data_IF_433227305632
#
_entry.id   IF_433227305632
#
_cell.length_a   1.000
_cell.length_b   1.000
_cell.length_c   1.000
_cell.angle_alpha   90.00
_cell.angle_beta   90.00
_cell.angle_gamma   90.00
#
_symmetry.space_group_name_H-M   'P 1'
#
loop_
_entity.id
_entity.type
_entity.pdbx_description
1 polymer ?
#
# COMPACT_ATOMS: atom_id res chain seq x y z
N UNK A 1 -12.96 -69.84 3.98
CA UNK A 1 -13.89 -68.72 4.37
C UNK A 1 -13.19 -67.07 4.69
N UNK A 2 -11.93 -67.29 5.35
CA UNK A 2 -11.26 -65.64 5.69
C UNK A 2 -10.85 -64.59 4.69
N UNK A 3 -10.78 -65.38 3.19
CA UNK A 3 -10.38 -64.17 1.94
C UNK A 3 -11.78 -62.85 1.85
N UNK A 4 -12.45 -63.73 2.08
CA UNK A 4 -13.75 -62.80 1.88
C UNK A 4 -13.86 -61.89 2.63
N UNK A 5 -13.62 -61.89 3.71
CA UNK A 5 -13.76 -60.70 5.08
C UNK A 5 -12.45 -59.81 4.97
N UNK A 6 -10.93 -59.65 4.31
CA UNK A 6 -10.15 -59.03 3.92
C UNK A 6 -10.87 -58.23 2.86
N UNK A 7 -11.69 -58.48 2.12
CA UNK A 7 -11.90 -58.28 0.42
C UNK A 7 -13.01 -57.02 0.96
N UNK A 8 -14.23 -56.91 1.93
CA UNK A 8 -15.08 -56.41 2.48
C UNK A 8 -14.47 -55.20 3.39
N UNK A 9 -13.51 -55.42 4.06
CA UNK A 9 -12.90 -54.66 5.00
C UNK A 9 -12.26 -53.54 4.08
N UNK A 10 -11.86 -54.05 3.14
CA UNK A 10 -10.90 -53.17 2.36
C UNK A 10 -11.68 -51.85 1.37
N UNK A 11 -12.50 -52.68 1.10
CA UNK A 11 -13.83 -51.57 0.28
C UNK A 11 -14.80 -50.74 1.52
N UNK A 12 -14.82 -50.83 2.40
CA UNK A 12 -15.27 -49.89 3.33
C UNK A 12 -14.21 -49.01 3.70
N UNK A 13 -13.02 -49.36 3.90
CA UNK A 13 -11.80 -48.44 3.96
C UNK A 13 -11.75 -47.37 3.38
N UNK A 14 -11.76 -48.08 2.10
CA UNK A 14 -11.29 -47.19 0.97
C UNK A 14 -12.95 -45.75 0.50
N UNK A 15 -14.27 -46.49 0.77
CA UNK A 15 -15.07 -45.57 0.81
C UNK A 15 -15.17 -44.62 1.94
N UNK A 16 -14.87 -44.58 3.12
CA UNK A 16 -15.01 -44.14 4.61
C UNK A 16 -13.69 -42.94 4.07
N UNK A 17 -12.40 -43.29 3.34
CA UNK A 17 -11.37 -42.30 2.81
C UNK A 17 -11.93 -41.26 1.87
N UNK A 18 -12.57 -42.02 0.63
CA UNK A 18 -13.32 -41.24 -0.06
C UNK A 18 -14.21 -40.10 0.61
N UNK A 19 -15.47 -40.94 1.80
CA UNK A 19 -16.15 -39.76 2.11
C UNK A 19 -15.65 -38.58 2.54
N UNK A 20 -14.53 -39.02 4.14
CA UNK A 20 -13.77 -38.19 4.57
C UNK A 20 -13.23 -37.01 3.31
N UNK A 21 -12.68 -37.10 2.33
CA UNK A 21 -11.96 -36.21 1.41
C UNK A 21 -13.50 -35.13 1.08
N UNK A 22 -14.39 -35.71 0.48
CA UNK A 22 -15.59 -35.06 -0.03
C UNK A 22 -16.05 -34.14 1.22
N UNK A 23 -16.07 -34.51 2.38
CA UNK A 23 -16.86 -34.03 3.51
C UNK A 23 -15.45 -32.47 3.69
N UNK A 24 -14.49 -32.59 3.77
CA UNK A 24 -13.54 -31.84 4.28
C UNK A 24 -13.06 -30.31 2.68
N UNK A 25 -13.51 -31.12 1.89
CA UNK A 25 -13.56 -29.80 0.49
C UNK A 25 -14.96 -29.59 0.76
N UNK A 26 -16.19 -29.94 0.88
CA UNK A 26 -17.38 -29.06 1.01
C UNK A 26 -17.37 -28.06 2.23
N UNK A 27 -16.74 -28.45 3.15
CA UNK A 27 -16.30 -27.36 4.57
C UNK A 27 -15.90 -26.44 4.00
N UNK A 28 -14.15 -27.00 3.09
CA UNK A 28 -13.82 -25.97 2.58
C UNK A 28 -13.95 -25.00 2.18
N UNK A 29 -15.22 -25.50 0.51
CA UNK A 29 -15.71 -24.63 0.19
C UNK A 29 -16.83 -24.10 0.95
N UNK A 30 -17.23 -24.00 1.97
CA UNK A 30 -18.56 -23.24 2.59
C UNK A 30 -18.48 -22.12 3.08
N UNK A 31 -18.03 -21.10 2.29
CA UNK A 31 -18.19 -19.57 2.47
C UNK A 31 -17.15 -18.78 3.85
N UNK A 32 -16.20 -18.34 3.72
CA UNK A 32 -16.06 -17.13 4.63
C UNK A 32 -17.08 -16.22 4.49
N UNK A 33 -18.28 -16.18 4.98
CA UNK A 33 -19.66 -14.78 5.36
C UNK A 33 -18.86 -13.79 5.10
N UNK A 34 -18.88 -13.15 4.18
CA UNK A 34 -18.26 -11.55 4.16
C UNK A 34 -18.82 -10.73 5.08
N UNK A 35 -18.19 -10.68 6.19
CA UNK A 35 -18.84 -9.54 6.95
C UNK A 35 -19.16 -8.65 6.61
N UNK A 36 -20.63 -8.15 7.11
CA UNK A 36 -21.02 -6.63 6.24
C UNK A 36 -20.16 -5.72 6.10
N UNK A 37 -19.61 -5.02 5.70
CA UNK A 37 -18.51 -4.26 6.01
C UNK A 37 -19.29 -3.23 6.57
N UNK A 38 -19.68 -2.74 7.82
CA UNK A 38 -19.64 -1.20 8.74
C UNK A 38 -18.96 0.11 8.71
N UNK A 39 -18.91 1.04 7.73
CA UNK A 39 -17.98 2.16 7.95
C UNK A 39 -17.76 2.06 9.24
N UNK A 40 -16.14 2.86 9.50
CA UNK A 40 -15.67 3.10 11.13
C UNK A 40 -16.39 4.05 11.39
N UNK A 41 -17.18 4.77 12.43
CA UNK A 41 -18.14 5.81 13.22
C UNK A 41 -16.86 6.87 13.05
N UNK A 42 -17.68 7.96 11.76
CA UNK A 42 -16.54 8.63 11.74
C UNK A 42 -16.79 9.43 13.08
N UNK A 43 -15.55 10.00 13.34
CA UNK A 43 -15.17 10.81 14.82
C UNK A 43 -15.83 12.12 14.58
N UNK A 44 -17.06 12.04 15.25
CA UNK A 44 -17.69 13.68 15.19
C UNK A 44 -16.89 15.03 15.38
N UNK A 45 -16.01 15.36 15.57
CA UNK A 45 -14.84 16.36 15.81
C UNK A 45 -13.74 15.76 14.93
N UNK A 46 -13.83 16.78 13.93
CA UNK A 46 -11.49 16.73 13.13
C UNK A 46 -10.74 16.96 14.32
N UNK A 47 -9.77 16.27 14.83
CA UNK A 47 -8.84 16.95 15.61
C UNK A 47 -8.38 17.55 14.71
N UNK A 48 -8.34 18.93 14.09
CA UNK A 48 -7.71 19.49 12.95
C UNK A 48 -6.61 19.44 13.30
N UNK A 49 -5.23 19.78 15.06
CA UNK A 49 -4.30 19.74 14.63
C UNK A 49 -3.68 18.24 14.32
N UNK A 50 -4.17 17.27 14.39
CA UNK A 50 -3.29 16.15 14.43
C UNK A 50 -3.44 15.42 12.82
N UNK A 51 -2.27 15.04 12.87
CA UNK A 51 -1.62 14.22 11.17
C UNK A 51 -3.26 12.93 11.33
N UNK A 52 -4.07 13.21 10.43
CA UNK A 52 -4.60 12.00 10.22
C UNK A 52 -3.96 10.48 10.07
N UNK A 53 -2.94 10.59 10.06
CA UNK A 53 -2.09 9.13 9.87
C UNK A 53 -2.00 8.73 11.55
N UNK A 54 -1.96 9.99 12.15
CA UNK A 54 -2.01 9.41 13.84
C UNK A 54 -3.22 9.01 14.03
N UNK A 55 -4.70 9.65 13.56
CA UNK A 55 -5.78 9.04 14.01
C UNK A 55 -6.23 7.76 13.43
N UNK A 56 -5.39 7.35 12.28
CA UNK A 56 -5.96 5.63 12.33
C UNK A 56 -4.97 4.88 12.39
N UNK A 57 -4.17 5.53 13.37
CA UNK A 57 -2.97 4.49 13.95
C UNK A 57 -3.95 4.18 15.92
N UNK A 58 -4.34 5.03 15.87
CA UNK A 58 -5.50 4.55 17.34
C UNK A 58 -6.73 3.77 17.20
N UNK A 59 -7.11 3.73 15.79
CA UNK A 59 -7.96 2.49 15.49
C UNK A 59 -7.83 1.15 15.75
N UNK A 60 -7.67 0.70 16.71
CA UNK A 60 -7.65 -0.79 17.23
C UNK A 60 -7.68 -1.86 16.45
N UNK A 61 -8.80 -1.78 15.36
CA UNK A 61 -9.10 -3.09 14.63
C UNK A 61 -9.09 -3.13 13.35
N UNK A 62 -8.27 -3.39 12.69
CA UNK A 62 -7.26 -3.93 11.11
C UNK A 62 -8.37 -4.83 10.61
N UNK A 63 -9.57 -4.30 10.23
CA UNK A 63 -10.21 -4.99 9.81
C UNK A 63 -9.91 -5.04 8.43
N UNK A 64 -8.48 -5.64 8.11
CA UNK A 64 -7.40 -5.55 6.69
C UNK A 64 -8.36 -6.12 5.40
N UNK A 65 -9.58 -5.64 4.88
CA UNK A 65 -10.65 -5.98 3.89
C UNK A 65 -10.41 -4.65 2.87
N UNK A 66 -9.58 -3.64 2.75
CA UNK A 66 -10.00 -2.79 2.07
C UNK A 66 -9.26 -2.45 0.89
N UNK A 67 -9.73 -2.52 -0.46
CA UNK A 67 -9.14 -2.27 -1.65
C UNK A 67 -8.60 -4.02 -2.56
N UNK A 68 -8.87 -5.21 -1.43
CA UNK A 68 -8.55 -6.67 -2.18
C UNK A 68 -9.73 -6.42 -3.43
N UNK A 69 -10.72 -5.78 -3.84
CA UNK A 69 -11.46 -5.48 -4.99
C UNK A 69 -10.75 -4.86 -6.67
N UNK A 70 -9.80 -3.88 -5.78
CA UNK A 70 -8.96 -3.31 -6.57
C UNK A 70 -8.21 -4.20 -7.21
N UNK A 71 -7.30 -4.96 -6.80
CA UNK A 71 -6.15 -5.36 -6.65
C UNK A 71 -6.50 -6.27 -8.76
N UNK A 72 -7.39 -6.80 -8.84
CA UNK A 72 -7.71 -7.60 -10.22
C UNK A 72 -7.93 -5.96 -11.54
N UNK A 73 -8.67 -5.62 -11.04
CA UNK A 73 -8.84 -4.14 -11.58
C UNK A 73 -7.12 -3.66 -11.87
N UNK A 74 -6.49 -3.48 -10.84
CA UNK A 74 -4.95 -3.17 -11.09
C UNK A 74 -4.46 -4.09 -12.33
N UNK A 75 -4.61 -5.64 -11.84
CA UNK A 75 -3.89 -6.39 -12.58
C UNK A 75 -3.83 -6.34 -14.12
N UNK A 76 -5.49 -6.34 -14.38
CA UNK A 76 -5.81 -5.40 -15.70
C UNK A 76 -5.36 -4.31 -16.13
N UNK A 77 -4.85 -3.84 -15.48
CA UNK A 77 -4.77 -2.58 -16.43
C UNK A 77 -3.42 -2.44 -16.62
N UNK A 78 -2.79 -3.35 -15.82
CA UNK A 78 -1.06 -3.14 -15.68
C UNK A 78 -0.93 -4.22 -17.05
N UNK A 79 -1.94 -5.22 -17.49
CA UNK A 79 -1.11 -6.56 -18.33
C UNK A 79 -1.62 -5.55 -19.56
N UNK A 80 -2.14 -4.54 -20.15
CA UNK A 80 -2.57 -3.52 -21.00
C UNK A 80 -1.00 -2.58 -21.24
N UNK A 81 -0.28 -2.20 -20.27
CA UNK A 81 0.96 -1.80 -20.87
C UNK A 81 2.16 -2.49 -21.00
N UNK A 82 2.60 -1.92 -22.39
CA UNK A 82 3.95 -2.89 -23.05
C UNK A 82 5.29 -2.32 -22.56
N UNK A 83 6.02 -2.68 -22.52
CA UNK A 83 7.49 -2.38 -22.44
C UNK A 83 7.37 -1.92 -21.44
N UNK A 84 7.49 -2.08 -20.37
CA UNK A 84 7.46 -1.92 -18.94
C UNK A 84 8.23 -3.29 -18.42
N UNK A 85 9.42 -3.26 -17.93
CA UNK A 85 10.43 -4.40 -17.30
C UNK A 85 9.58 -4.59 -15.72
N UNK A 86 9.50 -3.48 -14.83
CA UNK A 86 8.58 -3.50 -13.32
C UNK A 86 8.05 -2.25 -13.02
N UNK A 87 6.72 -2.57 -12.28
CA UNK A 87 5.63 -1.75 -11.86
C UNK A 87 5.31 -1.89 -10.69
N UNK A 88 5.43 -0.99 -9.35
CA UNK A 88 5.48 -0.73 -8.37
C UNK A 88 4.20 0.24 -7.78
N UNK A 89 3.07 -0.14 -7.28
CA UNK A 89 2.21 0.84 -6.88
C UNK A 89 2.38 0.47 -5.00
N UNK A 90 1.65 1.70 -4.48
CA UNK A 90 1.65 1.95 -3.21
C UNK A 90 0.62 3.00 -3.04
N UNK A 91 -1.40 2.74 -2.07
CA UNK A 91 -1.64 3.24 -2.10
C UNK A 91 -2.61 3.57 -0.90
N UNK A 92 -2.13 4.39 0.38
CA UNK A 92 -2.90 4.23 1.47
C UNK A 92 -3.76 5.52 1.76
N UNK A 93 -4.97 5.04 2.24
CA UNK A 93 -6.10 5.91 2.76
C UNK A 93 -5.80 6.66 4.08
N UNK A 94 -5.57 8.04 4.29
CA UNK A 94 -4.83 8.50 5.24
C UNK A 94 -6.36 8.54 6.65
N UNK A 95 -7.29 8.22 6.49
CA UNK A 95 -8.27 8.63 6.94
C UNK A 95 -8.74 6.95 7.99
N UNK A 96 -8.59 6.02 6.76
CA UNK A 96 -8.99 4.33 7.23
C UNK A 96 -7.46 3.62 8.01
N UNK A 97 -6.35 4.36 7.39
CA UNK A 97 -4.73 3.57 7.44
C UNK A 97 -5.06 2.30 6.34
N UNK A 98 -6.05 2.24 5.95
CA UNK A 98 -6.00 0.94 4.57
C UNK A 98 -5.23 1.04 3.50
N UNK A 99 -4.36 0.11 2.97
CA UNK A 99 -3.43 0.39 2.31
C UNK A 99 -3.15 -0.68 1.14
N UNK A 100 -3.18 -0.48 0.02
CA UNK A 100 -2.52 -2.03 -0.97
C UNK A 100 -1.16 -1.48 -1.62
N UNK A 101 -0.23 -2.75 -1.97
CA UNK A 101 0.89 -2.73 -2.32
C UNK A 101 0.69 -3.83 -3.01
N UNK A 102 1.93 -3.35 -4.16
CA UNK A 102 2.04 -4.29 -5.50
C UNK A 102 3.65 -4.04 -5.50
N UNK A 103 4.65 -4.55 -5.48
CA UNK A 103 5.95 -4.63 -5.65
C UNK A 103 6.41 -3.37 -4.45
N UNK A 104 5.80 -3.09 -3.41
CA UNK A 104 5.58 -1.66 -2.56
C UNK A 104 7.62 -1.94 -1.57
N UNK A 105 7.87 -3.18 -1.72
CA UNK A 105 9.20 -3.16 -1.13
C UNK A 105 10.56 -3.96 -2.12
N UNK A 106 9.81 -3.25 -3.12
CA UNK A 106 11.07 -2.96 -4.58
C UNK A 106 11.49 -1.82 -4.55
N UNK A 107 12.97 -1.94 -5.22
CA UNK A 107 13.61 -1.09 -5.05
C UNK A 107 13.74 -0.18 -6.17
N UNK A 108 13.23 1.00 -6.53
CA UNK A 108 12.96 1.91 -7.81
C UNK A 108 13.85 2.94 -7.63
N UNK A 109 14.18 3.37 -9.38
CA UNK A 109 14.93 4.92 -8.79
C UNK A 109 14.02 5.90 -8.67
N UNK A 110 13.79 7.08 -7.54
CA UNK A 110 13.03 8.01 -7.49
C UNK A 110 13.00 8.85 -8.28
N UNK A 111 13.87 9.06 -9.25
CA UNK A 111 14.35 10.19 -10.44
C UNK A 111 14.31 11.60 -9.78
N UNK A 112 13.30 12.39 -10.86
CA UNK A 112 12.75 13.68 -10.20
C UNK A 112 11.58 13.42 -8.21
N UNK A 113 11.29 12.87 -8.12
CA UNK A 113 10.43 12.27 -6.74
C UNK A 113 11.31 12.91 -5.66
N UNK A 114 12.53 12.64 -5.50
CA UNK A 114 13.97 12.98 -4.80
C UNK A 114 13.68 14.61 -4.25
N UNK A 115 12.62 15.35 -4.95
CA UNK A 115 12.81 16.62 -5.07
C UNK A 115 12.01 17.27 -4.01
N UNK A 116 11.08 16.30 -3.55
CA UNK A 116 10.22 16.59 -2.58
C UNK A 116 10.95 16.60 -1.38
N UNK A 117 11.54 15.42 -0.90
CA UNK A 117 11.91 15.32 0.01
C UNK A 117 12.92 16.32 0.80
N UNK A 118 13.93 16.68 -0.40
CA UNK A 118 14.72 17.59 -0.66
C UNK A 118 14.24 19.09 -0.45
N UNK A 119 12.99 19.41 -1.00
CA UNK A 119 12.41 20.62 -0.59
C UNK A 119 11.67 20.74 1.27
N UNK A 120 11.22 19.78 1.09
CA UNK A 120 10.73 19.51 2.81
C UNK A 120 11.71 19.41 3.94
N UNK A 121 13.06 18.94 3.28
CA UNK A 121 14.52 19.39 3.90
C UNK A 121 14.63 21.31 4.26
N UNK A 122 14.84 21.43 2.73
CA UNK A 122 15.26 23.29 3.13
C UNK A 122 13.46 23.84 3.84
N UNK A 123 12.83 23.49 3.76
CA UNK A 123 11.48 24.06 4.62
C UNK A 123 11.49 23.49 5.82
N UNK A 124 12.43 22.70 6.40
CA UNK A 124 12.43 22.27 7.57
C UNK A 124 13.44 23.44 8.34
N UNK A 125 14.51 23.90 7.67
CA UNK A 125 15.42 24.53 7.86
C UNK A 125 15.04 26.02 7.86
N UNK A 126 14.19 26.35 7.56
CA UNK A 126 13.09 27.45 6.99
C UNK A 126 12.57 27.59 8.60
N UNK A 127 12.18 26.72 8.86
CA UNK A 127 11.10 26.84 10.06
C UNK A 127 11.65 26.85 11.23
N UNK A 128 13.04 26.32 11.07
CA UNK A 128 14.27 26.63 12.19
C UNK A 128 14.96 27.76 12.28
N UNK A 129 15.40 28.52 11.37
CA UNK A 129 15.53 29.72 11.17
C UNK A 129 17.29 29.56 11.04
N UNK A 130 17.67 27.87 10.56
CA UNK A 130 18.39 27.90 9.91
C UNK A 130 19.17 28.22 8.64
N UNK A 131 17.69 28.69 7.93
CA UNK A 131 18.26 29.31 6.21
C UNK A 131 17.08 30.84 6.45
N UNK A 132 17.94 31.95 6.03
CA UNK A 132 16.57 33.00 5.65
C UNK A 132 16.44 33.24 4.27
N UNK A 133 15.46 33.60 4.18
CA UNK A 133 14.60 33.93 2.55
C UNK A 133 15.31 34.63 1.35
N UNK A 134 16.37 35.45 2.35
CA UNK A 134 17.11 36.30 1.67
C UNK A 134 18.40 35.18 0.42
N UNK A 135 18.17 35.65 -0.79
CA UNK A 135 19.34 34.82 -1.23
C UNK A 135 21.08 35.41 -0.79
N UNK A 136 21.93 34.76 -0.86
CA UNK A 136 23.14 35.37 -0.69
C UNK A 136 23.15 36.04 -2.15
N UNK A 137 22.83 37.74 -2.36
CA UNK A 137 22.99 38.02 -3.48
C UNK A 137 23.79 38.55 -4.14
N UNK A 138 24.62 37.19 -4.36
CA UNK A 138 26.01 37.20 -5.34
C UNK A 138 26.11 38.61 -6.11
N UNK A 139 27.26 38.93 -5.18
CA UNK A 139 27.54 40.68 -5.65
C UNK A 139 28.40 40.32 -6.88
N UNK A 140 27.44 40.24 -8.12
CA UNK A 140 28.00 40.43 -9.36
C UNK A 140 27.54 41.85 -9.27
N UNK A 141 28.57 43.19 -9.02
CA UNK A 141 28.55 44.80 -9.29
C UNK A 141 29.27 43.89 -10.73
N UNK A 142 28.27 44.16 -12.16
CA UNK A 142 28.89 44.13 -13.10
C UNK A 142 29.80 45.67 -13.36
N UNK A 143 31.11 45.56 -13.25
CA UNK A 143 31.67 46.55 -13.43
C UNK A 143 31.64 47.23 -14.68
N UNK A 144 31.03 48.49 -15.07
CA UNK A 144 30.05 49.22 -15.46
C UNK A 144 31.77 50.12 -16.19
N UNK A 145 32.39 49.27 -17.29
CA UNK A 145 33.92 50.27 -17.27
C UNK A 145 33.09 51.68 -17.65
N UNK A 146 33.89 52.60 -16.93
CA UNK A 146 33.78 54.16 -17.61
C UNK A 146 34.39 54.33 -19.19
N UNK A 147 33.67 54.27 -20.32
CA UNK A 147 34.08 54.66 -21.51
C UNK A 147 33.91 56.09 -21.04
N UNK A 148 35.96 56.45 -20.52
CA UNK A 148 35.95 57.41 -20.75
C UNK A 148 36.57 57.90 -22.11
N UNK A 149 35.62 58.39 -23.14
CA UNK A 149 35.91 59.18 -24.64
C UNK A 149 37.11 60.35 -24.42
N UNK A 150 37.82 60.31 -24.75
CA UNK A 150 38.39 61.78 -25.17
C UNK A 150 37.82 62.61 -26.21
#
# INVERSE_FOLDING_TARGET
>A
MKKNIFLIGGIFALAFSLAANLYFLIRQSSGKKIREYKPPVAVEQPLILISPLKQAEISESPEVLHYVYLKPKLDEAISKVEGIEDIGIFLQDSRSGAWLGMNEKTGFVPASLLKVPVMMAILKKFERGEMTSSPPMEGRSIRRSENKND
#
